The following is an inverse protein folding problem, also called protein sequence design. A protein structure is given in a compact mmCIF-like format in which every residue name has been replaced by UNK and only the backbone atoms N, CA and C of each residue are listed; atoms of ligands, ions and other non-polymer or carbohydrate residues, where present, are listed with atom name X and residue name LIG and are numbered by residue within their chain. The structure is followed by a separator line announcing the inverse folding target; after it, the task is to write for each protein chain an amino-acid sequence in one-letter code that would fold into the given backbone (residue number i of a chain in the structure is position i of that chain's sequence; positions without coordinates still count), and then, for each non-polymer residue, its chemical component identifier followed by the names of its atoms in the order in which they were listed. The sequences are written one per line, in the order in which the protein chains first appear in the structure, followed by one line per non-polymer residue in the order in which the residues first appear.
data_IF_022098063699
#
_entry.id   IF_022098063699
#
_cell.length_a   1.000
_cell.length_b   1.000
_cell.length_c   1.000
_cell.angle_alpha   90.00
_cell.angle_beta   90.00
_cell.angle_gamma   90.00
#
_symmetry.space_group_name_H-M   'P 1'
#
loop_
_entity.id
_entity.type
_entity.pdbx_description
1 polymer ?
#
# COMPACT_ATOMS: atom_id res chain seq x y z
N UNK A 1 10.55 -1.23 6.54
CA UNK A 1 8.97 -1.57 6.44
C UNK A 1 8.91 0.05 5.76
N UNK A 2 8.97 1.29 5.23
CA UNK A 2 8.20 2.11 4.86
C UNK A 2 8.45 1.71 3.60
N UNK A 3 8.95 1.33 3.17
CA UNK A 3 9.37 1.13 1.49
C UNK A 3 8.55 0.09 0.63
N UNK A 4 8.73 -0.99 1.55
CA UNK A 4 7.55 -1.72 1.03
C UNK A 4 6.25 -1.92 1.25
N UNK A 5 5.94 -1.01 2.71
CA UNK A 5 3.97 -0.68 2.70
C UNK A 5 3.92 0.13 1.56
N UNK A 6 5.01 1.21 1.27
CA UNK A 6 4.62 2.24 0.36
C UNK A 6 4.46 1.33 -1.47
N UNK A 7 5.28 0.23 -1.47
CA UNK A 7 5.13 -0.51 -2.89
C UNK A 7 3.45 -1.39 -3.08
N UNK A 8 3.66 -2.00 -1.73
CA UNK A 8 2.17 -2.68 -1.28
C UNK A 8 0.82 -1.83 -1.78
N UNK A 9 0.83 -1.10 -1.36
CA UNK A 9 -0.10 0.61 -1.34
C UNK A 9 -0.08 0.68 -2.82
N UNK A 10 0.24 1.05 -3.42
CA UNK A 10 0.81 2.04 -4.91
C UNK A 10 0.22 0.74 -5.65
N UNK A 11 0.52 -0.32 -5.68
CA UNK A 11 0.04 -1.19 -6.34
C UNK A 11 -1.45 -2.09 -6.23
N UNK A 12 -2.13 -2.22 -4.92
CA UNK A 12 -3.27 -2.28 -5.00
C UNK A 12 -4.28 -0.99 -5.65
N UNK A 13 -3.69 0.41 -5.24
CA UNK A 13 -4.43 1.38 -5.98
C UNK A 13 -4.28 1.27 -7.43
N UNK A 14 -3.41 1.08 -8.23
CA UNK A 14 -3.12 0.83 -9.32
C UNK A 14 -3.79 -0.45 -9.74
N UNK A 15 -3.53 -1.29 -9.22
CA UNK A 15 -4.51 -2.57 -9.55
C UNK A 15 -5.94 -2.31 -9.74
N UNK A 16 -6.39 -1.85 -8.51
CA UNK A 16 -7.89 -0.89 -8.48
C UNK A 16 -8.45 -0.29 -9.51
N UNK A 17 -7.58 0.63 -10.16
CA UNK A 17 -8.18 1.52 -10.77
C UNK A 17 -7.95 1.08 -12.36
N UNK A 18 -7.09 0.22 -12.49
CA UNK A 18 -6.65 -0.40 -14.16
C UNK A 18 -7.97 -0.98 -13.56
N UNK A 19 -8.27 -1.93 -13.29
CA UNK A 19 -9.97 -2.77 -13.48
C UNK A 19 -10.71 -2.10 -13.59
N UNK A 20 -10.99 -0.56 -13.23
CA UNK A 20 -12.39 -0.21 -13.02
C UNK A 20 -12.07 0.63 -15.01
N UNK A 21 -10.91 1.01 -15.39
CA UNK A 21 -10.50 1.38 -16.45
C UNK A 21 -10.64 0.38 -17.61
N UNK A 22 -10.43 -0.63 -17.03
CA UNK A 22 -10.60 -2.38 -18.11
C UNK A 22 -12.13 -2.29 -18.34
N UNK A 23 -12.81 -2.84 -17.34
CA UNK A 23 -14.18 -3.18 -18.00
C UNK A 23 -14.90 -2.05 -18.24
N UNK A 24 -15.15 -0.71 -17.65
CA UNK A 24 -16.01 0.35 -18.48
C UNK A 24 -15.46 1.09 -19.51
N UNK A 25 -14.14 1.37 -19.77
CA UNK A 25 -13.53 2.53 -20.77
C UNK A 25 -12.51 1.74 -21.95
N UNK A 26 -12.25 0.61 -21.76
CA UNK A 26 -11.08 0.00 -22.75
C UNK A 26 -11.56 -0.10 -24.23
N UNK A 27 -12.97 -0.26 -24.07
CA UNK A 27 -13.21 -0.59 -25.46
C UNK A 27 -14.15 1.42 -25.47
N UNK A 28 -14.25 2.13 -24.88
CA UNK A 28 -14.87 3.12 -25.77
C UNK A 28 -14.11 3.82 -26.96
N UNK A 29 -14.73 4.50 -27.15
CA UNK A 29 -14.52 5.46 -28.49
C UNK A 29 -13.89 6.95 -27.93
N UNK A 30 -14.40 7.11 -26.64
CA UNK A 30 -13.91 8.53 -26.12
C UNK A 30 -12.31 8.15 -26.19
N UNK A 31 -11.25 8.55 -27.00
CA UNK A 31 -9.80 7.85 -26.60
C UNK A 31 -9.52 9.05 -26.24
N UNK A 32 -9.26 10.45 -25.99
CA UNK A 32 -8.67 11.23 -25.10
C UNK A 32 -9.20 11.12 -23.97
N UNK A 33 -10.37 10.81 -23.62
CA UNK A 33 -10.74 10.58 -22.17
C UNK A 33 -10.21 9.12 -21.59
N UNK A 34 -10.06 8.48 -22.46
CA UNK A 34 -9.56 7.29 -22.07
C UNK A 34 -7.78 7.01 -21.93
N UNK A 35 -6.66 8.01 -22.20
CA UNK A 35 -5.28 8.50 -22.81
C UNK A 35 -5.56 9.41 -21.34
N UNK A 36 -6.29 10.17 -20.82
CA UNK A 36 -6.04 10.96 -19.79
C UNK A 36 -6.31 10.30 -18.52
N UNK A 37 -7.33 9.61 -18.59
CA UNK A 37 -7.81 8.38 -17.31
C UNK A 37 -6.72 7.48 -17.34
N UNK A 38 -5.70 6.93 -18.29
CA UNK A 38 -4.93 6.13 -17.79
C UNK A 38 -3.61 7.13 -17.65
N UNK A 39 -3.26 7.97 -17.72
CA UNK A 39 -2.33 8.84 -17.90
C UNK A 39 -2.31 9.27 -15.66
N UNK A 40 -3.76 9.60 -15.25
CA UNK A 40 -4.07 9.50 -14.08
C UNK A 40 -3.78 8.64 -13.25
N UNK A 41 -3.93 7.35 -13.80
CA UNK A 41 -3.22 6.17 -13.21
C UNK A 41 -1.90 6.14 -13.10
N UNK A 42 -0.95 6.28 -13.62
CA UNK A 42 0.09 6.19 -13.91
C UNK A 42 0.18 7.60 -13.14
N UNK A 43 0.07 8.23 -13.06
CA UNK A 43 0.96 9.74 -11.75
C UNK A 43 0.23 9.20 -10.85
N UNK A 44 -0.90 9.05 -10.06
CA UNK A 44 -1.20 7.98 -9.25
C UNK A 44 -0.34 7.13 -8.24
N UNK A 45 -0.12 6.00 -9.06
CA UNK A 45 1.10 5.27 -8.95
C UNK A 45 2.31 5.66 -8.44
N UNK A 46 3.16 6.86 -9.40
CA UNK A 46 4.28 7.32 -9.09
C UNK A 46 4.16 8.52 -7.54
N UNK A 47 3.13 9.18 -7.46
CA UNK A 47 2.66 10.44 -6.44
C UNK A 47 2.22 9.86 -5.40
N UNK A 48 1.94 8.31 -4.90
CA UNK A 48 1.40 7.43 -3.88
C UNK A 48 2.57 7.83 -2.81
N UNK A 49 3.94 8.03 -3.04
CA UNK A 49 4.27 8.41 -1.92
C UNK A 49 3.78 9.56 -0.84
N UNK A 50 4.11 10.83 -2.52
CA UNK A 50 3.56 12.16 -1.25
C UNK A 50 2.21 11.98 -1.24
N UNK A 51 1.35 11.39 -1.75
CA UNK A 51 -0.33 11.38 -1.26
C UNK A 51 -0.39 10.18 0.24
N UNK A 52 0.31 9.98 0.34
CA UNK A 52 -0.07 9.29 1.42
C UNK A 52 0.83 9.88 3.14
N UNK A 53 1.19 10.84 2.65
CA UNK A 53 2.00 11.83 3.12
C UNK A 53 1.49 12.99 3.96
N UNK A 54 0.60 13.30 2.77
CA UNK A 54 -0.43 14.03 2.90
C UNK A 54 -1.59 13.57 3.35
N UNK A 55 -1.74 12.38 4.31
CA UNK A 55 -2.68 12.26 4.75
C UNK A 55 -3.81 13.18 5.55
N UNK A 56 -4.75 13.75 4.96
CA UNK A 56 -5.63 14.51 5.18
C UNK A 56 -6.48 13.93 6.70
N UNK A 57 -6.30 15.34 7.08
CA UNK A 57 -7.14 15.15 8.87
C UNK A 57 -8.32 15.32 8.55
N UNK A 58 -9.14 14.32 7.49
CA UNK A 58 -10.59 14.07 6.98
C UNK A 58 -10.68 12.73 7.74
N UNK A 59 -10.10 12.08 8.66
CA UNK A 59 -10.00 10.92 9.27
C UNK A 59 -10.51 11.18 10.56
N UNK A 60 -10.03 12.14 11.17
CA UNK A 60 -10.41 12.62 12.94
C UNK A 60 -11.41 13.37 12.72
N UNK A 61 -12.28 13.35 11.77
CA UNK A 61 -13.82 14.15 11.87
C UNK A 61 -14.89 12.97 11.32
N UNK A 62 -14.49 12.63 10.72
CA UNK A 62 -15.67 10.96 10.30
C UNK A 62 -15.61 9.92 11.30
N UNK A 63 -14.38 9.19 11.70
CA UNK A 63 -14.48 8.25 12.86
C UNK A 63 -14.51 8.37 14.00
N UNK A 64 -14.92 9.55 14.53
CA UNK A 64 -15.28 9.93 15.94
C UNK A 64 -17.03 10.29 15.99
N UNK A 65 -17.32 9.96 14.85
CA UNK A 65 -18.81 10.13 15.39
C UNK A 65 -19.72 9.09 15.05
N UNK A 66 -18.62 7.68 15.03
CA UNK A 66 -19.36 6.22 14.88
C UNK A 66 -18.78 5.45 15.94
N UNK A 67 -17.90 5.68 16.91
CA UNK A 67 -17.18 4.89 17.78
C UNK A 67 -17.27 5.66 19.11
N UNK A 68 -18.34 6.03 19.43
CA UNK A 68 -18.87 6.77 21.15
C UNK A 68 -19.40 5.78 21.47
N UNK A 69 -18.97 4.05 21.97
CA UNK A 69 -19.19 3.73 23.31
C UNK A 69 -17.86 3.12 24.16
N UNK A 70 -17.25 3.29 25.37
CA UNK A 70 -17.04 2.68 26.51
C UNK A 70 -16.71 1.27 26.47
N UNK A 71 -15.31 1.35 26.88
CA UNK A 71 -14.28 0.21 26.94
C UNK A 71 -13.54 0.93 27.93
N UNK A 72 -13.39 1.08 29.15
CA UNK A 72 -12.34 2.03 30.11
C UNK A 72 -12.27 1.07 31.20
N UNK A 73 -11.30 -0.18 30.68
CA UNK A 73 -9.78 -0.99 31.75
C UNK A 73 -8.80 0.04 30.91
N UNK A 74 -7.87 0.47 31.61
CA UNK A 74 -6.84 0.98 31.29
C UNK A 74 -5.32 -0.27 31.69
N UNK A 75 -5.27 -1.05 30.59
CA UNK A 75 -3.96 -1.78 31.00
C UNK A 75 -3.22 -1.09 30.10
N UNK A 76 -1.95 -1.14 31.12
CA UNK A 76 -0.43 -1.00 31.00
C UNK A 76 0.08 -1.96 29.82
N UNK A 77 1.01 -1.30 29.14
CA UNK A 77 1.63 -2.14 27.97
C UNK A 77 2.33 -3.43 28.57
N UNK A 78 2.68 -4.36 28.13
CA UNK A 78 3.15 -5.56 28.49
C UNK A 78 4.61 -5.79 28.20
N UNK A 79 5.29 -5.36 29.02
CA UNK A 79 6.64 -6.16 29.53
C UNK A 79 6.82 -7.56 29.18
N UNK A 80 8.42 -8.11 28.04
CA UNK A 80 8.79 -8.86 28.01
C UNK A 80 9.89 -9.44 28.51
N UNK A 81 10.04 -10.29 29.45
CA UNK A 81 11.29 -10.74 30.14
C UNK A 81 11.92 -11.88 29.79
N UNK A 82 12.75 -11.61 29.06
CA UNK A 82 14.28 -12.72 28.54
C UNK A 82 14.71 -13.33 29.48
N UNK A 83 14.87 -14.23 29.79
CA UNK A 83 16.07 -15.17 30.42
C UNK A 83 17.47 -14.84 29.54
N UNK A 84 18.15 -14.11 29.64
CA UNK A 84 19.75 -13.95 29.72
C UNK A 84 20.32 -15.08 28.99
N UNK A 85 20.61 -15.79 27.82
CA UNK A 85 21.47 -16.61 27.83
C UNK A 85 22.58 -15.42 26.91
N UNK A 86 23.54 -15.81 27.28
CA UNK A 86 24.94 -14.89 26.54
C UNK A 86 24.91 -15.30 25.19
N UNK A 87 23.93 -15.36 24.37
CA UNK A 87 24.58 -15.69 22.89
C UNK A 87 25.05 -15.00 22.16
N UNK A 88 26.27 -16.38 21.85
CA UNK A 88 27.00 -15.30 20.65
C UNK A 88 26.11 -15.65 19.57
N UNK A 89 25.51 -14.09 18.82
CA UNK A 89 24.42 -14.20 18.02
C UNK A 89 25.77 -14.28 16.96
N UNK A 90 26.02 -15.66 16.21
CA UNK A 90 26.11 -14.95 14.83
C UNK A 90 25.27 -14.10 14.07
N UNK A 91 25.71 -13.57 13.40
CA UNK A 91 24.41 -11.98 13.03
C UNK A 91 24.37 -13.01 11.37
N UNK A 92 22.86 -13.60 11.79
CA UNK A 92 22.33 -14.50 10.53
C UNK A 92 21.57 -13.69 9.97
N UNK A 93 21.71 -12.50 8.72
CA UNK A 93 21.39 -12.51 8.00
C UNK A 93 19.87 -12.82 7.93
N UNK A 94 18.77 -11.70 8.92
CA UNK A 94 17.75 -11.95 8.56
C UNK A 94 17.56 -11.04 6.83
N UNK A 95 17.08 -12.18 6.07
CA UNK A 95 16.23 -12.62 4.81
C UNK A 95 15.78 -11.21 4.54
N UNK A 96 15.05 -10.41 5.24
CA UNK A 96 14.13 -9.35 5.36
C UNK A 96 15.14 -8.23 4.50
N UNK A 97 16.22 -8.05 5.54
CA UNK A 97 17.58 -6.80 4.99
C UNK A 97 18.38 -7.33 3.46
N UNK A 98 18.31 -8.77 3.00
CA UNK A 98 17.92 -8.32 1.83
C UNK A 98 16.66 -8.13 0.61
N UNK A 99 15.79 -8.27 1.08
CA UNK A 99 14.64 -7.49 -0.01
C UNK A 99 14.87 -6.07 -0.60
N UNK A 100 15.01 -5.00 0.48
CA UNK A 100 15.79 -4.20 0.07
C UNK A 100 16.64 -3.39 -1.01
N UNK A 101 17.99 -3.87 -0.91
CA UNK A 101 19.11 -4.02 -1.70
C UNK A 101 18.96 -4.76 -3.28
N UNK A 102 18.00 -5.81 -2.82
CA UNK A 102 17.55 -6.85 -4.47
C UNK A 102 16.77 -5.93 -5.10
N UNK A 103 15.65 -5.35 -4.89
CA UNK A 103 14.73 -4.40 -5.12
C UNK A 103 15.37 -3.75 -5.82
N UNK A 104 16.29 -2.57 -5.19
CA UNK A 104 16.85 -1.32 -5.80
C UNK A 104 18.19 -1.88 -6.80
N UNK A 105 18.51 -3.13 -7.08
CA UNK A 105 19.57 -3.49 -8.02
C UNK A 105 18.76 -3.69 -8.84
N UNK A 106 17.20 -4.35 -9.39
CA UNK A 106 16.08 -4.71 -10.47
C UNK A 106 16.39 -3.29 -10.84
N UNK A 107 15.56 -2.38 -10.04
CA UNK A 107 15.28 -1.24 -10.82
C UNK A 107 16.26 -0.07 -11.27
N UNK A 108 17.59 -0.85 -10.17
CA UNK A 108 18.64 0.33 -11.51
C UNK A 108 18.90 -0.31 -12.90
N UNK A 109 19.06 -1.81 -12.70
CA UNK A 109 19.26 -2.41 -14.26
C UNK A 109 18.24 -1.95 -15.00
N UNK A 110 16.64 -1.97 -14.48
CA UNK A 110 15.95 -1.49 -15.40
C UNK A 110 16.18 0.17 -15.96
N UNK A 111 16.08 0.78 -14.83
CA UNK A 111 16.50 2.02 -15.46
C UNK A 111 17.76 2.41 -16.59
N UNK A 112 18.96 1.40 -15.92
CA UNK A 112 19.94 1.66 -16.70
C UNK A 112 19.31 1.46 -18.08
N UNK A 113 18.99 0.17 -18.50
CA UNK A 113 17.90 0.00 -20.20
C UNK A 113 17.31 1.26 -20.73
N UNK A 114 16.71 1.49 -19.48
CA UNK A 114 15.66 2.58 -20.54
C UNK A 114 16.27 3.77 -20.58
N UNK A 115 17.73 4.20 -20.18
CA UNK A 115 18.94 5.14 -20.66
C UNK A 115 20.02 4.68 -22.12
N UNK A 116 19.74 3.26 -22.22
CA UNK A 116 20.70 2.77 -22.89
C UNK A 116 19.32 2.87 -24.10
N UNK A 117 18.11 2.47 -23.93
CA UNK A 117 17.16 2.95 -25.05
C UNK A 117 17.40 4.05 -26.18
N UNK A 118 17.16 5.05 -25.05
CA UNK A 118 17.22 6.77 -25.38
C UNK A 118 18.53 7.20 -25.94
N UNK A 119 19.88 6.31 -25.25
CA UNK A 119 21.12 6.86 -26.17
C UNK A 119 21.15 5.98 -27.23
N UNK A 120 20.24 5.03 -27.67
CA UNK A 120 20.31 4.77 -28.82
C UNK A 120 19.69 5.18 -30.22
N UNK A 121 18.73 6.19 -29.76
CA UNK A 121 17.59 7.08 -30.58
C UNK A 121 18.29 8.22 -30.76
N UNK A 122 19.17 9.35 -29.49
CA UNK A 122 20.19 10.18 -29.74
C UNK A 122 21.02 9.87 -30.82
N UNK A 123 22.00 8.93 -30.57
CA UNK A 123 23.02 8.34 -31.78
C UNK A 123 22.37 8.29 -32.93
N UNK A 124 20.87 7.62 -33.20
CA UNK A 124 20.49 7.69 -34.49
C UNK A 124 19.61 8.97 -34.80
N UNK A 125 19.54 9.95 -34.10
CA UNK A 125 19.20 11.02 -34.65
C UNK A 125 20.62 11.63 -35.05
N UNK A 126 21.75 11.69 -34.80
CA UNK A 126 22.91 12.26 -34.81
C UNK A 126 24.00 11.98 -36.09
N UNK A 127 23.68 10.66 -36.35
CA UNK A 127 24.59 9.85 -37.28
C UNK A 127 23.62 10.25 -38.59
N UNK A 128 22.31 10.69 -38.72
CA UNK A 128 21.97 10.75 -39.73
C UNK A 128 21.37 11.94 -40.27
N UNK A 129 20.84 11.72 -41.78
CA UNK A 129 20.99 13.51 -42.62
C UNK A 129 19.45 13.81 -41.43
N UNK A 130 19.36 15.19 -41.00
CA UNK A 130 18.37 15.88 -40.70
C UNK A 130 17.77 17.17 -41.57
N UNK A 131 16.47 17.13 -41.73
CA UNK A 131 16.11 18.61 -42.24
C UNK A 131 14.24 18.71 -41.15
N UNK A 132 13.90 20.01 -41.53
CA UNK A 132 13.40 20.66 -40.50
C UNK A 132 12.14 21.45 -41.75
N UNK A 133 11.00 20.60 -41.60
CA UNK A 133 9.67 20.79 -42.47
C UNK A 133 8.27 21.12 -41.63
N UNK A 134 7.72 21.97 -41.69
CA UNK A 134 6.69 22.08 -41.22
C UNK A 134 6.23 21.88 -39.60
N UNK A 135 7.58 22.17 -39.31
CA UNK A 135 7.71 22.46 -37.63
C UNK A 135 8.25 20.99 -36.87
N UNK A 136 8.09 19.69 -37.74
CA UNK A 136 9.18 19.12 -37.70
C UNK A 136 10.27 18.71 -37.66
N UNK A 137 11.08 17.65 -37.24
CA UNK A 137 12.40 17.27 -37.87
C UNK A 137 12.76 16.21 -38.09
N UNK A 138 12.72 15.82 -39.64
CA UNK A 138 12.69 14.87 -39.85
C UNK A 138 13.84 14.11 -39.90
N UNK A 139 14.26 12.28 -39.87
CA UNK A 139 15.81 11.86 -40.05
C UNK A 139 15.42 11.11 -41.02
N UNK A 140 15.75 10.90 -42.35
CA UNK A 140 16.03 9.89 -43.16
C UNK A 140 16.87 8.43 -42.45
N UNK A 141 16.32 7.16 -42.35
CA UNK A 141 17.05 6.10 -42.73
C UNK A 141 17.43 5.78 -43.46
N UNK A 142 18.35 5.26 -43.91
CA UNK A 142 19.31 4.50 -45.42
C UNK A 142 19.13 3.14 -45.17
N UNK A 143 18.21 2.69 -46.49
CA UNK A 143 18.09 1.14 -46.79
C UNK A 143 16.79 0.73 -45.65
N UNK A 144 16.19 1.23 -44.78
CA UNK A 144 14.96 1.29 -43.69
C UNK A 144 13.74 1.35 -44.62
N UNK A 145 12.73 -0.21 -43.69
CA UNK A 145 11.03 -0.19 -44.26
C UNK A 145 10.50 0.61 -43.26
N UNK A 146 11.24 0.92 -41.94
CA UNK A 146 10.43 1.45 -40.75
C UNK A 146 10.30 3.00 -40.98
N UNK A 147 9.03 3.49 -39.83
CA UNK A 147 9.01 4.88 -39.88
C UNK A 147 7.71 4.89 -38.06
N UNK A 148 8.62 5.91 -37.91
CA UNK A 148 8.33 6.02 -36.45
C UNK A 148 8.72 7.12 -35.72
N UNK A 149 8.19 7.96 -34.28
CA UNK A 149 8.38 9.15 -34.17
C UNK A 149 8.86 9.07 -32.71
N UNK A 150 9.67 9.73 -32.19
CA UNK A 150 10.60 10.19 -30.85
C UNK A 150 10.37 11.75 -30.32
N UNK A 151 9.69 12.53 -29.73
CA UNK A 151 9.35 13.69 -28.98
C UNK A 151 9.19 14.43 -30.36
N UNK A 152 9.96 15.45 -30.90
CA UNK A 152 9.92 16.26 -32.03
C UNK A 152 10.18 16.05 -33.20
N UNK A 153 10.96 14.43 -33.31
CA UNK A 153 11.76 13.67 -34.64
C UNK A 153 10.72 12.66 -34.90
N UNK A 154 10.69 12.67 -36.48
CA UNK A 154 10.56 11.54 -37.02
C UNK A 154 11.21 10.84 -38.37
N UNK A 155 11.06 9.79 -37.81
CA UNK A 155 11.92 8.73 -38.56
C UNK A 155 11.73 8.24 -39.97
N UNK A 156 11.92 8.22 -40.75
CA UNK A 156 11.34 7.72 -41.97
C UNK A 156 12.41 6.82 -43.20
N UNK A 157 12.04 5.47 -43.19
CA UNK A 157 12.70 4.71 -43.95
C UNK A 157 12.92 5.36 -45.73
N UNK A 158 13.73 5.57 -45.86
CA UNK A 158 14.02 5.64 -47.77
C UNK A 158 12.78 4.45 -48.47
N UNK A 159 12.91 3.14 -48.31
CA UNK A 159 12.06 2.56 -49.20
C UNK A 159 10.39 2.84 -48.53
N UNK A 160 10.62 3.60 -47.73
CA UNK A 160 8.84 4.00 -47.52
C UNK A 160 9.05 5.65 -48.17
N UNK A 161 9.53 6.28 -47.78
CA UNK A 161 9.55 7.82 -48.66
C UNK A 161 8.94 7.77 -49.75
N UNK A 162 10.18 6.92 -50.73
CA UNK A 162 10.04 7.19 -51.97
C UNK A 162 8.60 6.57 -52.64
N UNK A 163 7.58 6.35 -51.79
CA UNK A 163 6.45 5.64 -52.73
C UNK A 163 4.81 6.81 -51.77
N UNK A 164 5.10 8.12 -52.57
CA UNK A 164 4.17 8.92 -52.26
C UNK A 164 3.36 8.70 -51.80
N UNK A 165 2.56 7.73 -51.89
CA UNK A 165 0.79 7.56 -51.72
C UNK A 165 0.98 6.83 -50.53
N UNK A 166 1.84 6.21 -50.12
CA UNK A 166 1.93 5.34 -48.74
C UNK A 166 2.65 5.91 -47.87
N UNK A 167 3.58 7.17 -48.12
CA UNK A 167 4.44 8.18 -47.53
C UNK A 167 3.50 8.98 -46.60
N UNK A 168 2.93 9.52 -47.38
CA UNK A 168 2.16 10.65 -47.00
C UNK A 168 1.03 10.17 -45.87
N UNK A 169 0.37 9.21 -45.91
CA UNK A 169 -0.67 8.19 -44.73
C UNK A 169 0.16 7.85 -43.18
N UNK A 170 1.30 6.90 -43.82
CA UNK A 170 2.37 7.15 -42.49
C UNK A 170 2.85 8.49 -41.51
N UNK A 171 3.10 9.35 -42.69
CA UNK A 171 4.20 10.71 -42.17
C UNK A 171 2.59 11.40 -41.21
N UNK A 172 1.83 11.40 -42.08
CA UNK A 172 0.72 12.24 -41.38
C UNK A 172 0.33 11.37 -39.62
N UNK A 173 0.42 9.78 -39.91
CA UNK A 173 -0.11 9.52 -38.66
C UNK A 173 0.91 9.17 -37.87
N UNK A 174 2.24 9.73 -37.89
CA UNK A 174 3.80 9.92 -37.29
C UNK A 174 3.86 10.75 -36.59
N UNK A 175 3.21 12.28 -37.21
CA UNK A 175 3.20 13.60 -37.20
C UNK A 175 1.85 13.59 -36.18
N UNK A 176 0.70 12.69 -35.44
CA UNK A 176 -0.09 12.70 -35.20
C UNK A 176 0.41 12.36 -33.65
N UNK A 177 1.59 11.57 -34.08
CA UNK A 177 2.12 10.89 -32.54
C UNK A 177 2.89 11.73 -31.94
N UNK A 178 3.70 12.75 -32.88
CA UNK A 178 4.36 13.78 -32.40
C UNK A 178 3.59 14.88 -31.52
N UNK A 179 2.50 15.52 -32.38
CA UNK A 179 1.71 16.56 -31.78
C UNK A 179 1.11 16.59 -30.81
N UNK A 180 0.39 14.80 -30.20
CA UNK A 180 0.23 14.53 -29.22
C UNK A 180 0.94 14.53 -28.09
N UNK A 181 2.49 14.39 -28.19
CA UNK A 181 3.43 14.14 -27.30
C UNK A 181 3.27 12.43 -26.83
N UNK A 182 3.08 11.41 -27.84
CA UNK A 182 3.14 10.41 -27.34
C UNK A 182 4.18 9.56 -26.36
N UNK A 183 5.41 10.11 -26.71
CA UNK A 183 6.70 9.75 -26.42
C UNK A 183 6.71 10.01 -24.84
N UNK A 184 6.10 11.01 -24.56
CA UNK A 184 6.12 11.53 -22.81
C UNK A 184 5.34 10.66 -22.02
N UNK A 185 4.21 10.15 -22.51
CA UNK A 185 3.69 9.26 -22.23
C UNK A 185 4.10 8.06 -21.56
N UNK A 186 4.97 7.69 -22.82
CA UNK A 186 4.91 6.04 -22.54
C UNK A 186 6.33 6.09 -21.84
N UNK A 187 7.44 7.34 -21.70
CA UNK A 187 7.83 7.43 -20.44
C UNK A 187 7.61 7.51 -19.54
N UNK A 188 6.29 7.81 -18.95
CA UNK A 188 6.00 8.01 -17.73
C UNK A 188 6.01 6.62 -17.06
N UNK A 189 4.94 5.83 -18.35
CA UNK A 189 4.53 4.34 -18.09
C UNK A 189 6.13 3.31 -17.71
N UNK A 190 6.88 3.46 -18.77
CA UNK A 190 8.55 2.88 -17.99
C UNK A 190 8.64 3.53 -16.77
N UNK A 191 8.69 4.32 -16.12
CA UNK A 191 8.87 4.41 -14.76
C UNK A 191 8.06 4.47 -14.02
N UNK A 192 6.72 4.20 -14.19
CA UNK A 192 5.73 3.46 -12.98
C UNK A 192 6.31 1.70 -13.37
N UNK A 193 6.63 1.47 -14.15
CA UNK A 193 7.70 -0.30 -14.39
C UNK A 193 8.39 -0.06 -13.85
N UNK A 194 9.12 1.29 -13.66
CA UNK A 194 10.67 0.57 -12.96
C UNK A 194 10.80 0.87 -11.25
N UNK A 195 9.89 1.66 -10.96
CA UNK A 195 9.14 1.28 -9.43
C UNK A 195 8.47 0.27 -9.36
N UNK A 196 7.38 -0.35 -10.04
CA UNK A 196 6.50 -1.34 -10.00
C UNK A 196 6.90 -2.39 -10.73
N UNK A 197 8.39 -2.87 -10.55
CA UNK A 197 8.39 -3.77 -11.36
C UNK A 197 8.07 -5.49 -11.56
N UNK A 198 7.19 -5.53 -10.28
CA UNK A 198 7.14 -6.65 -9.58
C UNK A 198 5.38 -6.82 -10.28
N UNK A 199 4.80 -5.79 -10.41
CA UNK A 199 3.51 -5.61 -10.73
C UNK A 199 3.00 -5.76 -12.39
N UNK A 200 2.80 -6.76 -12.20
CA UNK A 200 2.26 -6.65 -14.09
C UNK A 200 1.40 -5.80 -14.30
N UNK A 201 0.52 -5.58 -13.29
CA UNK A 201 -0.36 -4.32 -14.10
C UNK A 201 0.09 -3.17 -14.85
N UNK A 202 1.03 -2.78 -14.32
CA UNK A 202 2.37 -1.65 -14.77
C UNK A 202 2.41 -1.97 -16.10
N UNK A 203 3.11 -3.10 -16.71
CA UNK A 203 2.95 -3.28 -17.99
C UNK A 203 1.45 -3.57 -18.76
N UNK A 204 0.49 -3.86 -18.08
CA UNK A 204 -0.97 -3.41 -18.66
C UNK A 204 -1.64 -2.20 -18.69
N UNK A 205 -1.18 -1.45 -18.22
CA UNK A 205 -0.99 -0.15 -18.48
C UNK A 205 -0.08 0.41 -19.43
N UNK A 206 1.18 0.21 -19.60
CA UNK A 206 1.82 0.78 -20.50
C UNK A 206 0.88 -0.02 -21.88
N UNK A 207 1.12 -1.07 -21.88
CA UNK A 207 0.00 -1.39 -23.52
C UNK A 207 -1.32 -0.85 -23.54
N UNK A 208 -2.21 -0.96 -22.99
CA UNK A 208 -3.07 0.24 -22.69
C UNK A 208 -2.75 1.18 -23.72
N UNK A 209 -2.00 2.02 -23.29
CA UNK A 209 -1.73 3.09 -23.27
C UNK A 209 -1.15 3.72 -24.82
N UNK A 210 -0.32 2.07 -25.28
CA UNK A 210 -0.10 2.08 -26.11
C UNK A 210 -0.62 2.27 -27.57
N UNK A 211 -1.76 1.01 -26.67
CA UNK A 211 -2.72 0.83 -28.06
C UNK A 211 -3.91 2.15 -28.12
N UNK A 212 -3.87 3.03 -26.97
CA UNK A 212 -4.50 4.26 -27.06
C UNK A 212 -3.69 5.15 -28.24
N UNK A 213 -3.01 5.50 -28.32
CA UNK A 213 -1.91 6.03 -28.94
C UNK A 213 -2.21 5.85 -30.09
N UNK A 214 -2.33 4.46 -30.48
CA UNK A 214 -2.26 3.82 -31.91
C UNK A 214 -3.87 4.02 -32.34
N UNK A 215 -4.95 4.25 -31.87
CA UNK A 215 -6.42 4.98 -31.80
C UNK A 215 -6.45 6.55 -32.05
N UNK A 216 -5.64 7.14 -31.66
CA UNK A 216 -5.53 8.80 -31.47
C UNK A 216 -4.88 9.07 -32.65
N UNK A 217 -3.66 8.25 -33.12
CA UNK A 217 -2.98 8.53 -34.11
C UNK A 217 -3.85 8.74 -35.72
N UNK A 218 -4.58 7.15 -35.54
CA UNK A 218 -5.53 6.96 -36.57
C UNK A 218 -6.70 8.00 -36.81
N UNK A 219 -7.33 8.22 -35.47
CA UNK A 219 -8.32 9.53 -35.67
C UNK A 219 -7.81 10.20 -36.30
N UNK A 220 -6.73 10.87 -35.95
CA UNK A 220 -5.62 12.36 -36.33
C UNK A 220 -5.66 12.01 -37.60
N UNK A 221 -5.41 11.38 -38.31
CA UNK A 221 -4.89 10.81 -39.51
C UNK A 221 -6.13 10.69 -40.52
N UNK A 222 -7.08 10.06 -40.33
CA UNK A 222 -8.52 10.24 -40.93
C UNK A 222 -9.22 11.41 -41.08
N UNK A 223 -8.83 12.43 -39.85
CA UNK A 223 -9.68 13.71 -39.85
C UNK A 223 -8.85 14.91 -40.92
N UNK A 224 -7.48 14.41 -41.55
CA UNK A 224 -6.57 14.97 -42.27
C UNK A 224 -6.88 14.12 -43.79
N UNK A 225 -7.18 12.86 -43.96
CA UNK A 225 -6.90 12.24 -45.60
C UNK A 225 -8.01 11.91 -45.74
N UNK A 226 -9.33 12.46 -45.37
CA UNK A 226 -10.80 11.82 -45.96
C UNK A 226 -11.07 10.72 -46.42
N UNK A 227 -10.65 9.81 -46.26
CA UNK A 227 -10.77 8.68 -46.67
C UNK A 227 -10.86 7.48 -46.10
N UNK A 228 -11.70 6.53 -45.48
CA UNK A 228 -11.46 5.64 -44.18
C UNK A 228 -10.85 4.10 -44.54
N UNK A 229 -11.01 3.85 -46.07
CA UNK A 229 -10.64 2.75 -46.74
C UNK A 229 -9.91 2.47 -47.23
N UNK A 230 -9.34 3.86 -48.14
CA UNK A 230 -8.18 3.65 -48.52
C UNK A 230 -7.12 3.40 -47.37
N UNK A 231 -7.37 4.21 -46.68
CA UNK A 231 -6.60 4.16 -44.85
C UNK A 231 -6.52 2.84 -44.86
N UNK A 232 -7.85 2.37 -44.28
CA UNK A 232 -7.65 0.97 -43.81
C UNK A 232 -6.99 0.00 -44.69
N UNK A 233 -7.00 -0.09 -46.04
CA UNK A 233 -6.01 -0.85 -46.94
C UNK A 233 -4.91 -0.35 -46.98
N UNK A 234 -4.61 0.47 -46.47
CA UNK A 234 -2.85 0.06 -46.60
C UNK A 234 -2.21 0.15 -45.07
N UNK A 235 -3.11 0.34 -44.09
CA UNK A 235 -2.81 -0.53 -42.56
C UNK A 235 -2.28 -1.91 -42.83
N UNK A 236 -3.69 -2.63 -43.31
CA UNK A 236 -3.88 -3.99 -43.71
C UNK A 236 -2.46 -4.90 -44.62
N UNK A 237 -2.13 -3.28 -45.74
CA UNK A 237 -1.17 -4.31 -46.83
C UNK A 237 0.44 -3.73 -46.39
N UNK A 238 0.69 -2.69 -45.20
CA UNK A 238 1.50 -3.06 -44.77
C UNK A 238 2.10 -3.66 -43.83
N UNK A 239 1.23 -4.18 -43.08
CA UNK A 239 1.30 -5.30 -41.78
C UNK A 239 1.21 -6.60 -42.46
N UNK A 240 0.92 -6.77 -43.83
CA UNK A 240 1.17 -8.34 -44.49
C UNK A 240 2.60 -8.59 -45.18
N UNK A 241 3.31 -7.40 -44.22
CA UNK A 241 4.77 -8.20 -44.46
C UNK A 241 5.30 -9.62 -43.67
N UNK A 242 5.74 -10.80 -44.04
CA UNK A 242 6.00 -11.60 -43.46
C UNK A 242 6.96 -11.22 -42.65
N UNK A 243 7.31 -11.60 -41.81
CA UNK A 243 8.50 -11.77 -40.73
C UNK A 243 8.73 -13.56 -40.63
N UNK A 244 9.48 -13.96 -40.73
CA UNK A 244 10.10 -15.43 -40.86
C UNK A 244 10.48 -15.80 -40.19
N UNK A 245 9.60 -16.16 -39.15
CA UNK A 245 10.24 -17.71 -37.88
C UNK A 245 9.02 -18.63 -37.07
N UNK A 246 8.89 -19.81 -37.75
CA UNK A 246 7.84 -20.88 -37.54
C UNK A 246 7.57 -21.24 -36.37
N UNK A 247 7.43 -20.52 -34.73
CA UNK A 247 6.80 -21.50 -33.65
C UNK A 247 6.23 -20.07 -33.24
N UNK A 248 5.78 -19.15 -34.15
CA UNK A 248 5.05 -17.89 -33.77
C UNK A 248 4.04 -17.48 -33.65
N UNK A 249 3.04 -17.39 -32.88
CA UNK A 249 1.82 -16.56 -32.74
C UNK A 249 1.80 -15.10 -33.42
N UNK A 250 1.51 -14.61 -34.74
CA UNK A 250 1.17 -13.52 -35.46
C UNK A 250 0.95 -12.28 -34.27
N UNK A 251 1.78 -11.75 -33.47
CA UNK A 251 1.26 -11.10 -32.46
C UNK A 251 0.62 -9.65 -33.02
N UNK A 252 0.95 -9.26 -34.59
CA UNK A 252 0.40 -7.96 -34.69
C UNK A 252 -0.53 -7.81 -35.20
N UNK A 253 -1.70 -9.17 -35.45
CA UNK A 253 -2.88 -9.14 -35.80
C UNK A 253 -3.90 -8.99 -35.17
N UNK A 254 -3.66 -9.15 -33.44
CA UNK A 254 -4.54 -8.71 -32.43
C UNK A 254 -4.54 -6.93 -32.57
N UNK A 255 -3.51 -6.45 -32.82
CA UNK A 255 -3.37 -5.10 -32.67
C UNK A 255 -3.88 -4.99 -33.91
N UNK A 256 -3.84 -4.78 -35.36
CA UNK A 256 -4.35 -4.56 -36.43
C UNK A 256 -5.89 -4.54 -36.20
N UNK A 257 -6.62 -5.61 -36.14
CA UNK A 257 -7.71 -6.17 -35.79
C UNK A 257 -8.87 -5.02 -35.04
N UNK A 258 -7.88 -4.32 -33.55
CA UNK A 258 -8.30 -3.24 -32.53
C UNK A 258 -8.24 -1.94 -33.08
N UNK A 259 -7.64 -1.80 -33.97
CA UNK A 259 -7.29 -0.38 -34.83
C UNK A 259 -8.99 -0.21 -35.48
N UNK A 260 -8.72 -1.16 -36.66
CA UNK A 260 -9.53 -1.04 -37.35
C UNK A 260 -11.13 -1.56 -36.52
N UNK A 261 -11.42 -2.11 -35.77
CA UNK A 261 -12.65 -2.30 -34.57
C UNK A 261 -12.89 -0.42 -34.38
N UNK A 262 -11.63 -0.12 -33.51
CA UNK A 262 -11.96 1.07 -33.02
C UNK A 262 -12.65 2.92 -33.79
N UNK A 263 -11.69 2.58 -35.15
CA UNK A 263 -12.28 3.89 -36.21
C UNK A 263 -13.49 3.39 -36.45
N UNK A 264 -14.30 2.60 -36.30
CA UNK A 264 -15.76 2.75 -36.63
C UNK A 264 -16.97 2.09 -35.26
N UNK A 265 -16.42 2.20 -34.34
CA UNK A 265 -16.55 2.12 -33.09
C UNK A 265 -17.93 3.23 -32.50
N UNK A 266 -18.58 2.91 -31.49
CA UNK A 266 -19.34 4.10 -31.04
C UNK A 266 -19.06 3.83 -29.01
N UNK A 267 -19.93 5.05 -28.73
CA UNK A 267 -19.79 5.23 -27.31
C UNK A 267 -20.82 4.54 -26.70
N UNK A 268 -20.65 3.63 -25.44
CA UNK A 268 -21.71 3.15 -24.45
C UNK A 268 -21.83 4.45 -23.73
N UNK A 269 -23.34 5.24 -23.61
CA UNK A 269 -23.85 5.96 -22.70
C UNK A 269 -23.56 5.28 -21.14
N UNK A 270 -24.05 4.08 -21.38
CA UNK A 270 -24.53 3.67 -20.14
C UNK A 270 -23.36 3.36 -19.30
N UNK A 271 -22.14 2.65 -20.04
CA UNK A 271 -20.80 2.31 -19.27
C UNK A 271 -20.02 3.45 -19.13
N UNK A 272 -20.29 4.70 -20.12
CA UNK A 272 -19.51 5.86 -19.37
C UNK A 272 -19.93 6.61 -17.96
N UNK A 273 -21.08 6.77 -18.17
CA UNK A 273 -21.86 7.17 -16.52
C UNK A 273 -21.88 5.87 -15.28
N UNK A 274 -21.74 4.56 -15.68
CA UNK A 274 -21.26 3.95 -14.48
C UNK A 274 -19.89 3.96 -14.07
N UNK A 275 -18.85 4.08 -15.15
CA UNK A 275 -17.59 4.31 -14.84
C UNK A 275 -17.15 5.45 -14.05
N UNK A 276 -17.92 6.34 -15.08
CA UNK A 276 -17.48 7.66 -14.30
C UNK A 276 -18.05 8.17 -12.63
N UNK A 277 -19.40 6.95 -12.55
CA UNK A 277 -19.69 6.83 -10.73
C UNK A 277 -18.20 6.07 -9.68
N UNK A 278 -18.00 5.09 -10.42
CA UNK A 278 -17.02 4.11 -10.29
C UNK A 278 -15.67 4.43 -9.65
N UNK A 279 -15.19 5.15 -10.80
CA UNK A 279 -14.26 5.36 -10.89
C UNK A 279 -13.42 6.46 -9.27
N UNK A 280 -14.32 7.37 -9.09
CA UNK A 280 -13.87 7.90 -7.66
C UNK A 280 -14.30 7.45 -6.49
N UNK A 281 -14.96 6.25 -6.19
CA UNK A 281 -15.37 5.81 -5.20
C UNK A 281 -14.35 4.67 -5.42
N UNK A 282 -14.25 4.07 -6.14
CA UNK A 282 -12.89 2.93 -6.34
C UNK A 282 -11.31 3.63 -5.78
N UNK A 283 -11.58 5.17 -6.25
CA UNK A 283 -10.54 5.44 -5.85
C UNK A 283 -10.05 5.94 -4.08
N UNK A 284 -11.55 6.48 -3.64
CA UNK A 284 -11.53 6.82 -2.36
C UNK A 284 -11.24 5.63 -1.44
N UNK A 285 -11.87 4.43 -1.81
CA UNK A 285 -12.09 3.14 -1.02
C UNK A 285 -10.53 2.72 -1.00
N UNK A 286 -9.60 3.05 -2.29
CA UNK A 286 -8.09 2.78 -2.27
C UNK A 286 -7.35 3.48 -1.62
N UNK A 287 -7.88 4.55 -1.10
CA UNK A 287 -6.63 6.11 -0.02
C UNK A 287 -7.53 5.23 1.47
N UNK A 288 -8.53 4.85 1.51
CA UNK A 288 -9.13 4.75 2.94
C UNK A 288 -8.68 2.91 3.34
N UNK A 289 -8.33 2.27 2.37
CA UNK A 289 -7.96 1.11 2.90
C UNK A 289 -6.51 1.04 3.02
N UNK A 290 -5.77 1.99 2.32
CA UNK A 290 -4.44 2.72 2.62
C UNK A 290 -4.13 3.31 3.85
N UNK A 291 -5.13 4.13 4.42
CA UNK A 291 -4.66 4.55 5.79
C UNK A 291 -5.08 3.41 6.97
N UNK A 292 -3.42 3.16 7.51
CA UNK A 292 -3.88 2.30 8.62
C UNK A 292 -4.86 3.40 9.56
N UNK A 293 -5.80 2.28 9.87
CA UNK A 293 -6.49 2.68 11.27
C UNK A 293 -5.10 2.73 12.61
N UNK A 294 -5.11 3.75 13.13
CA UNK A 294 -4.12 3.78 14.65
C UNK A 294 -4.57 2.52 15.30
N UNK A 295 -3.72 2.06 16.03
CA UNK A 295 -4.42 0.36 16.04
C UNK A 295 -3.97 0.61 17.84
N UNK A 296 -5.44 1.34 18.29
CA UNK A 296 -6.11 1.21 19.65
C UNK A 296 -7.27 0.36 19.36
N UNK A 297 -7.20 -0.72 18.62
CA UNK A 297 -8.48 -1.23 18.31
C UNK A 297 -8.82 -2.41 17.63
N UNK A 298 -7.83 -3.45 17.52
CA UNK A 298 -7.85 -4.51 17.13
C UNK A 298 -6.61 -5.85 17.55
N UNK A 299 -6.75 -6.40 18.95
CA UNK A 299 -6.40 -7.81 19.37
C UNK A 299 -7.61 -8.63 19.85
N UNK A 300 -8.68 -8.44 19.51
CA UNK A 300 -9.97 -9.02 20.41
C UNK A 300 -10.66 -9.67 19.69
N UNK A 301 -10.66 -9.97 18.25
CA UNK A 301 -11.29 -10.49 17.17
C UNK A 301 -10.95 -11.83 16.71
N UNK A 302 -9.50 -12.83 17.62
CA UNK A 302 -9.58 -14.06 17.25
C UNK A 302 -9.36 -14.73 18.53
N UNK A 303 -10.29 -15.23 18.73
CA UNK A 303 -11.14 -17.07 19.32
C UNK A 303 -12.56 -16.88 20.18
N UNK A 304 -13.06 -16.55 19.02
CA UNK A 304 -14.40 -17.45 19.68
C UNK A 304 -15.28 -18.12 17.83
N UNK A 305 -14.62 -19.15 18.48
CA UNK A 305 -15.37 -20.35 17.59
C UNK A 305 -14.23 -21.41 18.07
N UNK A 306 -14.73 -22.05 19.15
CA UNK A 306 -14.29 -23.85 19.22
C UNK A 306 -15.29 -23.90 20.55
N UNK A 307 -16.35 -24.13 20.72
CA UNK A 307 -17.18 -24.78 21.57
C UNK A 307 -17.08 -26.49 21.25
N UNK A 308 -15.82 -26.92 22.41
CA UNK A 308 -15.80 -28.27 22.72
C UNK A 308 -16.44 -28.74 23.96
N UNK A 309 -17.55 -29.36 23.68
CA UNK A 309 -18.33 -29.42 24.90
C UNK A 309 -17.73 -30.92 25.94
N UNK A 310 -16.61 -30.33 27.12
CA UNK A 310 -16.49 -31.08 28.03
C UNK A 310 -16.93 -30.99 29.33
N UNK A 311 -17.82 -32.03 29.81
CA UNK A 311 -18.53 -32.12 31.37
C UNK A 311 -17.35 -32.25 31.97
N UNK A 312 -17.48 -31.56 33.31
CA UNK A 312 -17.68 -31.93 34.93
C UNK A 312 -17.27 -30.88 35.85
N UNK A 313 -18.01 -31.05 37.28
CA UNK A 313 -18.93 -30.35 37.93
C UNK A 313 -18.21 -29.78 39.00
N UNK A 314 -18.87 -28.53 39.39
CA UNK A 314 -18.99 -28.03 41.11
C UNK A 314 -17.89 -27.43 41.52
N UNK A 315 -17.71 -25.67 41.33
CA UNK A 315 -17.06 -25.29 43.05
C UNK A 315 -17.52 -24.03 42.76
N UNK A 316 -18.08 -24.03 44.14
CA UNK A 316 -18.85 -22.77 44.37
C UNK A 316 -18.02 -21.25 44.67
N UNK A 317 -18.34 -20.75 43.56
CA UNK A 317 -18.14 -19.20 43.69
C UNK A 317 -19.15 -18.12 44.23
N UNK A 318 -19.22 -17.65 45.11
CA UNK A 318 -19.67 -16.75 45.79
C UNK A 318 -20.24 -15.30 44.68
N UNK A 319 -21.66 -14.89 45.16
CA UNK A 319 -21.71 -13.96 43.82
C UNK A 319 -20.91 -12.37 43.91
N UNK A 320 -21.01 -11.75 43.54
CA UNK A 320 -19.97 -10.57 43.01
C UNK A 320 -21.19 -9.47 44.20
N UNK A 321 -20.26 -8.80 44.75
CA UNK A 321 -21.12 -7.90 45.69
C UNK A 321 -21.96 -6.86 45.03
N UNK A 322 -23.30 -6.82 45.77
CA UNK A 322 -24.04 -6.11 44.93
C UNK A 322 -23.76 -4.84 45.35
N UNK A 323 -24.62 -3.90 44.39
CA UNK A 323 -24.23 -2.54 43.95
C UNK A 323 -25.54 -1.75 45.08
N UNK A 324 -24.65 -1.18 46.02
CA UNK A 324 -24.92 0.07 47.40
C UNK A 324 -25.46 1.01 46.84
N UNK A 325 -26.42 1.47 46.32
CA UNK A 325 -26.49 3.03 46.50
C UNK A 325 -26.62 3.92 48.06
N UNK A 326 -25.83 4.36 48.37
CA UNK A 326 -26.28 5.40 49.23
C UNK A 326 -25.01 6.94 49.16
N UNK A 327 -25.76 7.69 49.67
CA UNK A 327 -25.18 9.02 49.74
C UNK A 327 -24.74 9.18 50.89
N UNK A 328 -23.04 10.08 50.78
CA UNK A 328 -22.75 11.02 52.16
C UNK A 328 -21.56 9.92 53.02
N UNK A 329 -21.13 10.56 53.08
CA UNK A 329 -19.77 11.11 54.06
C UNK A 329 -18.75 9.45 55.01
N UNK A 330 -17.91 9.32 52.92
CA UNK A 330 -16.36 9.88 53.60
C UNK A 330 -15.34 9.25 52.45
N UNK A 331 -14.20 9.86 52.13
CA UNK A 331 -13.26 10.28 51.12
C UNK A 331 -12.67 9.14 50.64
N UNK A 332 -12.78 8.26 51.53
CA UNK A 332 -11.75 6.95 51.39
C UNK A 332 -11.95 5.87 50.80
N UNK A 333 -13.12 5.73 50.88
CA UNK A 333 -13.10 3.79 50.35
C UNK A 333 -13.28 3.84 48.68
N UNK A 334 -13.58 4.87 47.94
CA UNK A 334 -13.67 4.68 46.76
C UNK A 334 -12.62 4.42 46.08
N UNK A 335 -12.13 3.32 45.16
CA UNK A 335 -11.45 3.11 44.37
C UNK A 335 -12.28 3.58 43.26
N UNK A 336 -10.96 4.78 42.13
CA UNK A 336 -11.37 5.07 41.06
C UNK A 336 -10.68 3.76 39.78
N UNK A 337 -11.75 3.79 38.31
CA UNK A 337 -10.80 2.78 37.71
C UNK A 337 -10.61 4.37 36.52
N UNK A 338 -10.56 5.55 36.54
CA UNK A 338 -10.58 6.33 35.86
C UNK A 338 -10.38 8.09 36.02
N UNK A 339 -9.47 8.38 36.48
CA UNK A 339 -8.92 10.02 36.95
C UNK A 339 -8.49 11.21 36.62
N UNK A 340 -8.70 12.26 36.84
CA UNK A 340 -7.88 13.30 35.69
C UNK A 340 -6.77 13.04 35.53
N UNK A 341 -5.90 13.17 37.03
CA UNK A 341 -4.38 12.67 37.08
C UNK A 341 -4.30 11.34 37.38
N UNK A 342 -3.78 10.43 36.20
CA UNK A 342 -3.11 9.18 36.70
C UNK A 342 -2.37 9.20 37.46
N UNK A 343 -2.66 7.74 37.92
CA UNK A 343 -1.26 7.34 39.04
C UNK A 343 0.40 7.62 38.11
N UNK A 344 1.39 7.57 38.68
CA UNK A 344 2.56 7.52 37.85
C UNK A 344 3.73 6.74 39.42
N UNK A 345 4.00 5.94 38.22
CA UNK A 345 5.84 5.25 39.14
C UNK A 345 6.64 6.16 39.04
N UNK A 346 7.51 6.16 40.23
CA UNK A 346 8.76 7.29 40.28
C UNK A 346 10.00 7.16 39.01
N UNK A 347 9.91 8.54 38.49
CA UNK A 347 10.47 8.66 36.62
C UNK A 347 9.26 8.55 36.20
N UNK A 348 8.43 7.64 36.14
CA UNK A 348 7.58 7.72 35.01
C UNK A 348 7.35 6.20 34.31
N UNK A 349 6.74 5.92 33.26
CA UNK A 349 6.37 4.90 32.59
C UNK A 349 7.38 4.13 31.92
N UNK A 350 8.96 4.94 31.23
CA UNK A 350 10.06 4.26 31.23
C UNK A 350 10.93 3.51 32.46
N UNK A 351 10.89 4.01 33.86
CA UNK A 351 11.23 3.89 34.85
C UNK A 351 10.42 2.18 35.04
N UNK A 352 9.40 2.69 35.39
CA UNK A 352 8.51 1.39 35.63
C UNK A 352 9.08 0.04 34.44
N UNK A 353 9.22 0.36 33.75
CA UNK A 353 9.67 -0.91 33.04
C UNK A 353 10.95 -1.33 33.04
N UNK A 354 11.82 -0.31 33.33
CA UNK A 354 13.29 -0.98 33.59
C UNK A 354 13.44 -1.43 35.01
N UNK A 355 12.84 -1.20 36.08
CA UNK A 355 12.18 -1.85 37.36
C UNK A 355 11.65 -3.37 37.07
N UNK A 356 10.87 -3.45 36.31
CA UNK A 356 10.29 -4.84 36.03
C UNK A 356 11.53 -5.61 35.52
N UNK A 357 11.93 -5.12 34.16
CA UNK A 357 13.39 -6.07 33.61
C UNK A 357 14.11 -6.40 34.81
N UNK A 358 15.02 -5.50 35.88
CA UNK A 358 16.02 -5.41 36.84
C UNK A 358 15.35 -6.21 38.08
N UNK A 359 13.92 -6.73 38.48
CA UNK A 359 13.46 -7.62 39.61
C UNK A 359 13.08 -8.24 39.03
N UNK A 360 12.62 -8.67 37.93
CA UNK A 360 11.34 -10.08 37.64
C UNK A 360 12.77 -10.92 37.31
N UNK A 361 12.13 -12.28 37.99
CA UNK A 361 13.48 -13.49 37.85
C UNK A 361 12.24 -14.24 37.10
N UNK A 362 12.82 -15.07 36.15
CA UNK A 362 12.32 -16.19 35.80
C UNK A 362 12.48 -17.27 36.80
N UNK A 363 11.08 -17.91 37.38
CA UNK A 363 11.67 -18.90 38.32
C UNK A 363 12.32 -20.37 37.54
N UNK A 364 13.43 -20.89 38.33
CA UNK A 364 13.83 -22.59 37.64
C UNK A 364 13.27 -23.22 37.38
N UNK A 365 11.92 -23.65 38.26
CA UNK A 365 11.22 -24.58 37.89
C UNK A 365 10.38 -24.35 36.86
N UNK A 366 9.68 -23.09 36.53
CA UNK A 366 8.76 -22.76 35.25
C UNK A 366 9.87 -22.78 34.21
N UNK A 367 11.13 -22.33 34.65
CA UNK A 367 12.29 -22.66 33.13
C UNK A 367 12.84 -24.13 32.66
N UNK A 368 13.29 -24.86 33.41
CA UNK A 368 12.77 -26.68 33.24
C UNK A 368 11.53 -27.17 32.53
N UNK A 369 10.35 -26.84 32.98
CA UNK A 369 9.59 -27.32 32.74
C UNK A 369 8.75 -26.41 31.03
N UNK A 370 9.38 -25.37 30.91
CA UNK A 370 9.20 -24.87 29.94
C UNK A 370 8.06 -24.09 29.55
N UNK A 371 7.50 -23.85 30.57
CA UNK A 371 6.69 -22.91 31.02
C UNK A 371 6.58 -21.31 30.80
N UNK A 372 5.70 -20.99 29.14
CA UNK A 372 5.77 -19.58 29.18
C UNK A 372 4.11 -19.18 28.62
N UNK A 373 3.90 -17.14 29.12
CA UNK A 373 2.80 -17.01 28.73
C UNK A 373 2.75 -15.64 29.64
N UNK A 374 1.35 -15.21 29.05
CA UNK A 374 1.38 -13.64 30.10
C UNK A 374 0.59 -13.85 31.30
N UNK A 375 0.99 -13.38 32.01
CA UNK A 375 0.54 -13.17 33.56
C UNK A 375 -0.14 -11.69 33.77
N UNK A 376 -1.37 -11.25 33.91
CA UNK A 376 -2.04 -10.11 34.01
C UNK A 376 -2.51 -10.13 35.93
N UNK A 377 -1.94 -9.03 36.21
CA UNK A 377 -1.65 -9.04 37.82
C UNK A 377 -3.02 -7.59 37.94
N UNK A 378 -3.83 -7.23 38.59
CA UNK A 378 -5.02 -6.21 39.06
C UNK A 378 -3.94 -5.93 40.64
N UNK A 379 -4.00 -4.50 40.48
CA UNK A 379 -3.29 -3.80 41.85
C UNK A 379 -4.31 -2.18 41.83
N UNK A 380 -4.22 -1.72 43.31
CA UNK A 380 -4.48 -0.44 43.73
C UNK A 380 -3.48 0.64 43.99
N UNK A 381 -3.62 1.60 43.31
CA UNK A 381 -2.85 2.76 44.09
C UNK A 381 -3.27 3.93 44.71
N UNK A 382 -2.80 3.63 46.14
CA UNK A 382 -3.23 4.33 47.02
C UNK A 382 -3.16 5.52 47.24
N UNK A 383 -3.97 6.39 47.66
CA UNK A 383 -3.53 8.18 48.12
C UNK A 383 -2.10 8.72 48.71
N UNK A 384 -1.45 7.77 49.21
CA UNK A 384 -0.30 7.61 50.00
C UNK A 384 0.75 7.16 48.93
N UNK A 385 0.26 6.27 47.34
CA UNK A 385 1.56 5.92 46.53
C UNK A 385 1.71 4.56 47.00
N UNK A 386 0.69 4.23 48.21
CA UNK A 386 1.16 2.80 48.06
C UNK A 386 0.66 1.85 47.66
N UNK A 387 1.24 0.29 47.37
CA UNK A 387 0.21 -0.21 46.50
C UNK A 387 -0.57 -1.66 47.68
N UNK A 388 -1.67 -2.10 47.01
CA UNK A 388 -2.75 -2.83 47.65
C UNK A 388 -3.46 -3.38 47.15
N UNK A 389 -4.18 -4.38 47.48
CA UNK A 389 -5.08 -5.41 46.46
C UNK A 389 -4.76 -6.36 45.35
N UNK A 390 -3.41 -6.12 45.55
CA UNK A 390 -2.50 -7.29 44.41
C UNK A 390 -2.96 -8.59 44.15
N UNK A 391 -3.73 -8.80 42.79
CA UNK A 391 -4.61 -9.78 43.06
C UNK A 391 -4.59 -10.53 41.25
N UNK A 392 -3.99 -11.70 40.84
CA UNK A 392 -3.70 -12.51 39.87
C UNK A 392 -5.13 -12.18 38.87
N UNK A 393 -5.38 -11.84 37.64
CA UNK A 393 -6.60 -11.83 36.86
C UNK A 393 -6.97 -13.14 36.34
N UNK A 394 -5.70 -13.32 35.60
CA UNK A 394 -5.30 -14.53 34.01
C UNK A 394 -3.63 -15.10 34.69
N UNK A 395 -3.85 -15.75 34.74
CA UNK A 395 -2.53 -16.55 35.48
C UNK A 395 -1.99 -17.44 34.25
N UNK A 396 -0.46 -18.27 34.76
CA UNK A 396 -0.21 -18.98 33.73
C UNK A 396 0.14 -20.08 34.91
N UNK A 397 1.17 -19.79 35.74
CA UNK A 397 1.13 -20.91 36.18
C UNK A 397 1.92 -20.33 37.70
N UNK A 398 1.81 -20.98 39.18
CA UNK A 398 1.60 -20.83 39.69
C UNK A 398 3.33 -20.32 40.50
N UNK A 399 4.15 -20.46 39.89
CA UNK A 399 5.85 -20.23 40.17
C UNK A 399 5.39 -18.93 39.44
N UNK A 400 5.24 -18.67 38.12
CA UNK A 400 5.14 -17.62 37.37
C UNK A 400 4.15 -16.27 37.71
N UNK A 401 3.11 -16.89 38.67
CA UNK A 401 2.03 -15.57 39.33
C UNK A 401 2.84 -15.53 40.43
N UNK A 402 3.22 -15.93 41.12
CA UNK A 402 3.54 -16.25 42.78
C UNK A 402 4.99 -14.42 42.67
N UNK A 403 5.66 -15.24 41.39
CA UNK A 403 6.93 -14.22 40.60
C UNK A 403 6.26 -12.71 40.62
N UNK A 404 5.34 -12.88 39.46
CA UNK A 404 4.70 -11.50 39.09
C UNK A 404 4.26 -10.65 40.25
N UNK A 405 3.10 -11.20 41.61
CA UNK A 405 2.88 -11.17 42.72
C UNK A 405 3.81 -10.11 43.36
N UNK A 406 4.65 -11.35 43.41
CA UNK A 406 6.31 -10.50 44.31
C UNK A 406 6.42 -9.51 43.98
N UNK A 407 6.99 -9.06 42.55
CA UNK A 407 7.63 -7.88 42.20
C UNK A 407 6.43 -6.77 42.19
N UNK A 408 5.22 -6.49 42.24
CA UNK A 408 4.16 -6.06 41.95
C UNK A 408 4.29 -5.44 43.57
N UNK A 409 4.12 -6.33 44.17
CA UNK A 409 4.22 -6.26 46.03
C UNK A 409 5.20 -4.95 46.58
N UNK A 410 6.53 -5.24 46.02
CA UNK A 410 7.57 -4.72 46.21
C UNK A 410 8.13 -3.44 45.38
N UNK A 411 6.66 -3.15 44.73
CA UNK A 411 7.39 -1.72 44.16
C UNK A 411 7.06 -0.40 44.92
N UNK A 412 8.20 0.78 44.67
CA UNK A 412 8.51 1.88 45.39
C UNK A 412 7.07 2.50 45.49
N UNK A 413 6.76 3.89 46.14
CA UNK A 413 5.54 4.06 46.52
C UNK A 413 5.65 4.99 44.78
N UNK A 414 4.15 4.72 44.40
CA UNK A 414 3.68 5.88 43.01
C UNK A 414 3.46 6.98 43.64
N UNK A 415 3.34 8.20 42.26
CA UNK A 415 2.68 9.38 42.71
C UNK A 415 0.94 8.64 42.30
N UNK A 416 0.14 9.48 43.72
CA UNK A 416 -1.39 8.94 43.95
C UNK A 416 -2.09 9.92 42.23
N UNK A 417 -3.15 9.02 42.36
CA UNK A 417 -3.72 9.85 40.80
C UNK A 417 -4.61 10.62 41.26
N UNK A 418 -5.29 12.13 41.02
CA UNK A 418 -6.04 12.89 41.40
C UNK A 418 -7.12 13.04 40.86
N UNK A 419 -8.77 13.63 41.12
CA UNK A 419 -9.47 13.85 41.10
C UNK A 419 -10.31 14.92 41.56
N UNK A 420 -10.12 16.15 40.49
CA UNK A 420 -10.83 17.67 41.08
C UNK A 420 -9.71 18.05 42.04
N UNK A 421 -8.28 17.60 41.71
CA UNK A 421 -7.71 18.31 42.86
C UNK A 421 -7.84 17.48 44.38
N UNK A 422 -7.89 16.41 44.10
CA UNK A 422 -7.67 15.68 45.62
C UNK A 422 -6.96 14.19 45.08
N UNK A 423 -6.44 13.52 45.79
CA UNK A 423 -5.91 12.48 45.64
C UNK A 423 -6.77 11.22 46.20
N UNK A 424 -6.63 10.29 45.38
CA UNK A 424 -7.88 9.12 45.11
C UNK A 424 -7.35 7.87 45.18
N UNK A 425 -7.92 6.59 45.49
CA UNK A 425 -7.14 5.36 45.11
C UNK A 425 -7.45 4.80 43.58
N UNK A 426 -6.61 4.36 43.03
CA UNK A 426 -7.30 4.02 41.53
C UNK A 426 -6.70 2.84 40.99
N UNK A 427 -7.74 1.83 40.54
CA UNK A 427 -7.22 0.52 39.64
C UNK A 427 -6.73 0.42 39.12
N UNK A 428 -5.33 -0.25 38.34
CA UNK A 428 -4.22 -0.93 37.37
C UNK A 428 -4.68 -2.16 37.24
N UNK A 429 -4.04 -2.21 35.77
CA UNK A 429 -3.92 -3.77 35.31
C UNK A 429 -2.62 -4.30 34.67
N UNK A 430 -1.67 -4.83 35.07
CA UNK A 430 -0.32 -5.13 34.23
C UNK A 430 -0.34 -6.25 33.76
N UNK A 431 -0.16 -6.47 32.59
CA UNK A 431 -0.18 -7.72 31.75
C UNK A 431 2.05 -8.04 31.86
N UNK A 432 2.28 -9.33 32.13
CA UNK A 432 3.46 -9.10 32.42
C UNK A 432 4.20 -10.66 31.50
N UNK A 433 4.85 -10.91 30.07
CA UNK A 433 4.71 -11.50 29.52
C UNK A 433 6.43 -12.60 29.84
N UNK A 434 6.59 -13.26 30.66
CA UNK A 434 7.21 -14.68 30.35
C UNK A 434 7.65 -15.48 29.16
N UNK A 435 8.19 -15.44 28.53
CA UNK A 435 9.35 -16.15 27.52
C UNK A 435 10.54 -16.57 27.47
N UNK A 436 10.07 -17.92 27.06
CA UNK A 436 11.89 -18.47 27.01
C UNK A 436 12.64 -18.24 25.66
N UNK A 437 13.60 -17.63 25.41
CA UNK A 437 14.41 -17.86 24.30
C UNK A 437 14.46 -18.84 23.22
#
# INVERSE_FOLDING_TARGET
MLLLSYLVRSTIIISILYTVYYVFFSKQKSLVFNRILLISIVLTGILTPVLIKLNLSLSENFGSLLVNKINLNYWLEEVTINANLSEHTNAVISWEKLIIPVYLIISLALLINLIIKIVKIIKLINNNQKYHNQGFNYVILKNSSSAFSFFNYLFIGDKIYNKPEVSTSIIEHEKNHIRQKHSLDILLAEILIIINWFNPISYLIKKSLSETHEYLADEGTLNELNNIDNYKLLLLRNSSLPIINSITHNFSYPLLKKRIDMMTRKNSKIKMILGAIVLPIAFGISILACSSPKSDAMDDKVKQEKEVMVNNPGEDYPPPPEKSNTENTDSDEVVFTVVETMPEFPGGRSELYKYLGENIKYPESAKKDGVQGKVFVSYVVNTDGSITDAKILRGVSEELDAEALRVIKSMPNWKPGEQKGKKVRVAFNLPINFKLD
#
